data_IF_085153372196
#
_entry.id   IF_085153372196
#
_cell.length_a   1.000
_cell.length_b   1.000
_cell.length_c   1.000
_cell.angle_alpha   90.00
_cell.angle_beta   90.00
_cell.angle_gamma   90.00
#
_symmetry.space_group_name_H-M   'P 1'
#
loop_
_entity.id
_entity.type
_entity.pdbx_description
1 polymer ?
#
# COMPACT_ATOMS: atom_id res chain seq x y z
N UNK A 1 -7.44 -9.30 3.64
CA UNK A 1 -8.79 -9.58 2.02
C UNK A 1 -9.78 -8.26 2.00
N UNK A 2 -9.51 -7.23 1.01
CA UNK A 2 -10.30 -6.06 0.94
C UNK A 2 -11.29 -5.56 1.22
N UNK A 3 -12.20 -6.89 0.87
CA UNK A 3 -13.68 -7.16 0.67
C UNK A 3 -14.17 -7.05 2.20
N UNK A 4 -13.50 -7.66 3.14
CA UNK A 4 -13.90 -7.74 4.95
C UNK A 4 -13.63 -6.04 5.08
N UNK A 5 -11.96 -5.64 4.80
CA UNK A 5 -12.01 -4.61 5.53
C UNK A 5 -12.60 -3.49 4.93
N UNK A 6 -13.32 -3.30 3.86
CA UNK A 6 -14.10 -2.26 3.33
C UNK A 6 -15.60 -2.33 3.96
N UNK A 7 -16.23 -3.43 4.41
CA UNK A 7 -17.41 -3.41 4.86
C UNK A 7 -16.97 -2.96 6.85
N UNK A 8 -15.77 -3.38 7.31
CA UNK A 8 -15.42 -2.84 8.64
C UNK A 8 -15.27 -1.75 8.84
N UNK A 9 -14.49 -1.00 7.70
CA UNK A 9 -14.47 0.44 7.50
C UNK A 9 -15.67 1.37 7.76
N UNK A 10 -16.42 0.76 6.89
CA UNK A 10 -18.20 2.18 6.38
C UNK A 10 -18.37 1.25 7.83
N UNK A 11 -18.60 0.47 8.05
CA UNK A 11 -19.03 0.06 9.58
C UNK A 11 -18.52 1.41 11.13
N UNK A 12 -17.05 1.11 10.76
CA UNK A 12 -16.64 1.81 11.75
C UNK A 12 -15.29 2.34 11.07
N UNK A 13 -15.62 4.01 10.77
CA UNK A 13 -14.53 4.66 10.18
C UNK A 13 -13.06 4.61 11.15
N UNK A 14 -13.32 5.08 12.27
CA UNK A 14 -12.92 5.50 13.66
C UNK A 14 -11.55 4.66 13.91
N UNK A 15 -11.67 3.31 12.86
CA UNK A 15 -10.63 2.54 13.68
C UNK A 15 -9.31 2.28 12.67
N UNK A 16 -8.33 2.21 12.88
CA UNK A 16 -6.81 1.90 12.03
C UNK A 16 -7.37 0.08 11.24
N UNK A 17 -7.11 0.44 10.27
CA UNK A 17 -7.18 -0.63 9.20
C UNK A 17 -6.20 -1.06 8.52
N UNK A 18 -5.30 -1.92 8.78
CA UNK A 18 -4.27 -2.94 8.41
C UNK A 18 -4.50 -4.49 7.77
N UNK A 19 -4.00 -4.17 6.83
CA UNK A 19 -4.17 -5.41 5.63
C UNK A 19 -3.22 -6.21 5.38
N UNK A 20 -2.88 -7.71 6.01
CA UNK A 20 -1.11 -8.06 5.30
C UNK A 20 -2.12 -8.99 4.24
N UNK A 21 -1.37 -9.12 3.36
CA UNK A 21 -1.29 -10.52 2.63
C UNK A 21 0.09 -10.53 2.01
N UNK A 22 -0.27 -11.81 1.21
CA UNK A 22 1.30 -12.20 -0.12
C UNK A 22 0.43 -12.13 -0.75
N UNK A 23 1.90 -12.14 -1.94
CA UNK A 23 1.39 -11.61 -3.26
C UNK A 23 0.88 -12.47 -4.17
N UNK A 24 0.65 -14.08 -3.81
CA UNK A 24 -0.17 -14.63 -4.42
C UNK A 24 -1.79 -14.68 -4.15
N UNK A 25 -1.65 -13.86 -2.80
CA UNK A 25 -2.94 -13.81 -2.54
C UNK A 25 -3.46 -12.01 -3.12
N UNK A 26 -2.83 -11.47 -3.00
CA UNK A 26 -3.17 -10.07 -3.66
C UNK A 26 -2.98 -9.70 -5.33
N UNK A 27 -2.04 -10.62 -5.68
CA UNK A 27 -2.08 -10.38 -7.63
C UNK A 27 -2.54 -11.63 -8.26
N UNK A 28 -3.13 -12.61 -7.21
CA UNK A 28 -4.14 -13.72 -8.28
C UNK A 28 -5.41 -14.19 -7.63
N UNK A 29 -5.98 -14.74 -6.31
CA UNK A 29 -7.26 -14.70 -5.93
C UNK A 29 -7.94 -13.42 -5.75
N UNK A 30 -6.70 -12.14 -4.88
CA UNK A 30 -7.47 -11.06 -4.47
C UNK A 30 -7.27 -9.92 -5.63
N UNK A 31 -6.75 -10.29 -6.99
CA UNK A 31 -6.80 -9.44 -7.78
C UNK A 31 -7.88 -8.04 -7.97
N UNK A 32 -9.22 -8.94 -7.74
CA UNK A 32 -10.24 -7.74 -8.41
C UNK A 32 -10.62 -7.27 -6.93
N UNK A 33 -10.23 -7.60 -5.75
CA UNK A 33 -10.29 -6.79 -4.71
C UNK A 33 -9.80 -5.74 -4.29
N UNK A 34 -8.76 -6.07 -4.26
CA UNK A 34 -6.85 -5.13 -4.53
C UNK A 34 -7.27 -3.66 -5.07
N UNK A 35 -7.59 -4.07 -6.90
CA UNK A 35 -8.15 -3.06 -7.57
C UNK A 35 -9.13 -2.31 -6.65
N UNK A 36 -10.41 -2.55 -6.40
CA UNK A 36 -11.60 -1.74 -6.12
C UNK A 36 -11.09 -1.32 -4.99
N UNK A 37 -10.88 -1.61 -3.64
CA UNK A 37 -9.90 -1.23 -2.60
C UNK A 37 -9.51 -0.06 -3.04
N UNK A 38 -8.31 0.17 -3.80
CA UNK A 38 -7.69 1.15 -4.54
C UNK A 38 -8.66 2.44 -5.02
N UNK A 39 -9.85 2.31 -5.94
CA UNK A 39 -10.48 2.86 -6.50
C UNK A 39 -11.14 3.67 -6.00
N UNK A 40 -11.67 2.90 -5.04
CA UNK A 40 -12.35 3.41 -3.66
C UNK A 40 -11.43 4.06 -2.67
N UNK A 41 -10.39 4.52 -2.77
CA UNK A 41 -9.56 5.20 -1.73
C UNK A 41 -9.94 4.27 -0.32
N UNK A 42 -10.11 3.65 0.20
CA UNK A 42 -10.60 3.10 1.43
C UNK A 42 -9.32 3.44 2.90
N UNK A 43 -9.78 3.95 3.31
CA UNK A 43 -9.10 4.27 4.30
C UNK A 43 -7.94 3.16 5.28
N UNK A 44 -7.23 2.69 4.63
CA UNK A 44 -6.26 1.56 4.85
C UNK A 44 -4.95 1.61 4.74
N UNK A 45 -3.92 0.70 5.52
CA UNK A 45 -2.95 0.07 5.44
C UNK A 45 -2.63 -1.21 4.53
N UNK A 46 -2.75 -1.29 3.41
CA UNK A 46 -2.40 -2.06 2.86
C UNK A 46 -1.19 -3.27 2.74
N UNK A 47 -0.50 -4.04 3.32
CA UNK A 47 0.95 -4.63 3.28
C UNK A 47 1.18 -5.91 2.32
N UNK A 48 1.74 -6.21 1.40
CA UNK A 48 1.81 -7.16 0.84
C UNK A 48 2.95 -7.89 1.19
N UNK A 49 3.21 -8.46 1.05
CA UNK A 49 4.72 -9.77 1.33
C UNK A 49 5.17 -10.54 0.55
N UNK A 50 5.72 -10.08 -0.18
CA UNK A 50 5.97 -10.21 -1.73
C UNK A 50 7.52 -11.12 -1.69
N UNK A 51 7.26 -12.28 -1.76
CA UNK A 51 8.40 -13.23 -2.01
C UNK A 51 8.58 -14.26 -3.31
N UNK A 52 7.64 -14.25 -4.61
CA UNK A 52 7.77 -14.70 -5.43
C UNK A 52 6.93 -15.68 -5.75
N UNK A 53 6.59 -16.44 -4.47
CA UNK A 53 5.94 -18.11 -4.26
C UNK A 53 4.60 -17.99 -3.52
N UNK A 54 3.72 -18.98 -3.87
CA UNK A 54 3.16 -19.30 -2.75
C UNK A 54 3.49 -20.22 -1.74
N UNK A 55 4.25 -19.61 -0.53
CA UNK A 55 5.42 -20.63 0.51
C UNK A 55 4.15 -21.38 0.95
N UNK A 56 3.25 -20.66 1.31
CA UNK A 56 2.64 -21.97 2.40
C UNK A 56 1.74 -23.37 1.61
N UNK A 57 1.90 -23.41 0.64
CA UNK A 57 1.56 -24.26 -0.52
C UNK A 57 2.69 -25.53 -0.50
N UNK A 58 3.90 -25.00 -0.65
CA UNK A 58 4.99 -25.34 -0.38
C UNK A 58 5.71 -24.95 -1.85
N UNK A 59 5.27 -23.71 -2.01
CA UNK A 59 6.50 -22.40 -2.67
C UNK A 59 6.50 -22.45 -4.46
N UNK A 60 4.89 -22.76 -5.17
CA UNK A 60 4.57 -22.61 -6.29
C UNK A 60 4.79 -21.20 -6.83
N UNK A 61 5.07 -20.72 -7.79
CA UNK A 61 5.49 -19.45 -7.85
C UNK A 61 4.28 -18.54 -7.85
N UNK A 62 4.20 -17.63 -7.67
CA UNK A 62 2.93 -16.33 -7.88
C UNK A 62 2.90 -15.64 -9.28
N UNK A 63 1.99 -14.99 -8.89
CA UNK A 63 2.06 -13.83 -10.48
C UNK A 63 3.50 -12.50 -10.41
N UNK A 64 3.84 -12.56 -9.38
CA UNK A 64 4.55 -11.80 -9.54
C UNK A 64 6.36 -12.12 -9.42
N UNK A 65 6.34 -13.09 -9.99
CA UNK A 65 7.70 -13.96 -10.47
C UNK A 65 8.41 -13.47 -11.64
N UNK A 66 9.63 -13.26 -11.77
CA UNK A 66 10.19 -13.23 -12.91
C UNK A 66 10.33 -14.28 -14.19
N UNK A 67 10.09 -13.50 -15.19
CA UNK A 67 10.06 -14.16 -16.78
C UNK A 67 11.68 -15.29 -16.31
N UNK A 68 11.02 -16.42 -17.34
CA UNK A 68 12.42 -17.34 -17.28
C UNK A 68 12.81 -18.52 -15.43
N UNK A 69 11.85 -18.07 -14.65
CA UNK A 69 12.18 -18.65 -13.52
C UNK A 69 11.57 -20.10 -13.96
N UNK A 70 12.21 -21.19 -13.07
CA UNK A 70 12.17 -22.19 -13.52
C UNK A 70 12.34 -23.47 -11.84
N UNK A 71 11.07 -24.04 -11.60
CA UNK A 71 11.37 -24.92 -11.27
C UNK A 71 11.93 -26.57 -11.51
N UNK A 72 12.77 -27.13 -10.51
CA UNK A 72 13.16 -28.73 -11.52
C UNK A 72 12.69 -29.67 -11.44
N UNK A 73 11.59 -29.69 -11.91
CA UNK A 73 10.15 -30.19 -12.74
C UNK A 73 9.03 -29.12 -13.36
N UNK A 74 9.07 -28.21 -13.76
CA UNK A 74 8.13 -27.37 -14.27
C UNK A 74 8.98 -26.89 -15.51
N UNK A 75 8.03 -26.17 -16.28
CA UNK A 75 8.08 -25.39 -17.36
C UNK A 75 8.74 -24.28 -16.52
N UNK A 76 9.60 -23.54 -17.66
CA UNK A 76 10.09 -21.90 -17.42
C UNK A 76 8.71 -20.88 -17.51
N UNK A 77 8.48 -19.81 -16.25
CA UNK A 77 7.21 -18.81 -16.60
C UNK A 77 7.90 -18.38 -17.62
N UNK A 78 6.86 -17.82 -18.49
CA UNK A 78 7.04 -17.16 -19.52
C UNK A 78 5.91 -16.38 -19.83
N UNK A 79 5.28 -15.88 -18.56
CA UNK A 79 4.10 -14.50 -18.36
C UNK A 79 5.16 -13.77 -17.52
N UNK A 80 4.96 -12.46 -17.98
CA UNK A 80 5.66 -11.03 -17.20
C UNK A 80 5.09 -11.22 -15.64
N UNK A 81 5.79 -10.64 -14.61
CA UNK A 81 5.37 -10.50 -13.53
C UNK A 81 4.37 -9.37 -13.42
N UNK A 82 3.19 -9.64 -12.59
CA UNK A 82 3.20 -8.41 -12.33
C UNK A 82 3.32 -7.42 -10.81
N UNK A 83 3.24 -6.17 -11.26
CA UNK A 83 4.34 -5.33 -10.78
C UNK A 83 3.25 -4.97 -9.58
N UNK A 84 3.09 -4.75 -8.91
CA UNK A 84 1.85 -4.26 -7.66
C UNK A 84 2.21 -2.53 -7.62
N UNK A 85 3.17 -2.08 -7.23
CA UNK A 85 3.16 -0.51 -7.18
C UNK A 85 3.02 -0.16 -8.46
N UNK A 86 3.77 -0.27 -9.41
CA UNK A 86 2.85 0.23 -10.82
C UNK A 86 1.45 -0.12 -11.19
N UNK A 87 0.92 -1.16 -10.87
CA UNK A 87 -0.79 -1.40 -10.72
C UNK A 87 -1.15 -0.09 -10.01
N UNK A 88 -0.83 -0.38 -8.85
CA UNK A 88 -1.64 1.04 -7.31
C UNK A 88 -1.09 2.29 -8.16
N UNK A 89 -0.30 2.75 -8.72
CA UNK A 89 -0.14 3.92 -8.92
C UNK A 89 -0.89 3.99 -10.48
N UNK A 90 -1.27 2.89 -10.97
CA UNK A 90 -2.08 3.82 -12.10
C UNK A 90 -3.88 3.69 -11.82
N UNK A 91 -3.88 2.39 -10.65
CA UNK A 91 -5.35 2.66 -10.47
C UNK A 91 -5.82 3.60 -9.79
N UNK A 92 -4.54 4.80 -8.97
CA UNK A 92 -4.83 5.96 -8.94
C UNK A 92 -4.36 6.21 -7.11
N UNK A 93 -3.83 5.04 -6.69
CA UNK A 93 -3.41 4.65 -5.45
C UNK A 93 -3.24 6.27 -4.75
N UNK A 94 -3.12 6.55 -3.66
CA UNK A 94 -2.65 7.85 -3.11
C UNK A 94 -1.91 7.52 -2.17
N UNK A 95 -0.67 6.20 -2.02
CA UNK A 95 -0.08 6.38 -1.13
C UNK A 95 0.55 4.82 -1.62
N UNK A 96 2.06 5.08 -2.28
CA UNK A 96 2.37 3.71 -2.73
C UNK A 96 3.99 3.63 -2.44
N UNK A 97 4.51 2.70 -1.73
CA UNK A 97 5.34 2.62 -1.41
C UNK A 97 6.33 1.09 -1.43
N UNK A 98 7.40 1.20 -2.11
CA UNK A 98 8.45 -0.49 -1.92
C UNK A 98 9.37 -0.30 -0.52
N UNK A 99 9.31 -1.55 0.14
CA UNK A 99 10.24 -1.63 1.04
C UNK A 99 11.13 -2.90 0.97
N UNK A 100 12.38 -3.49 1.52
CA UNK A 100 13.15 -4.62 1.65
C UNK A 100 12.50 -5.38 3.43
N UNK A 101 12.43 -6.24 3.33
CA UNK A 101 11.64 -6.95 4.86
C UNK A 101 13.71 -6.67 5.79
N UNK A 102 14.36 -6.85 4.64
CA UNK A 102 16.01 -6.50 6.03
C UNK A 102 16.36 -5.21 5.75
N UNK A 103 15.58 -3.98 5.56
CA UNK A 103 15.72 -2.50 5.63
C UNK A 103 14.73 -2.35 6.71
N UNK A 104 14.70 -2.60 7.94
CA UNK A 104 13.71 -2.51 9.13
C UNK A 104 14.28 -1.00 8.96
N UNK A 105 14.72 -0.15 9.25
CA UNK A 105 14.64 1.27 9.66
C UNK A 105 13.75 2.21 8.58
N UNK A 106 14.27 1.78 6.82
CA UNK A 106 12.92 2.12 5.86
C UNK A 106 11.58 1.60 6.49
N UNK A 107 11.12 0.29 6.39
CA UNK A 107 10.06 0.05 6.34
C UNK A 107 9.27 0.17 7.05
N UNK A 108 9.98 0.68 8.75
CA UNK A 108 9.61 1.00 9.51
C UNK A 108 8.78 2.32 9.51
N UNK A 109 9.56 3.65 8.95
CA UNK A 109 9.46 4.72 8.75
C UNK A 109 7.78 4.81 7.42
N UNK A 110 8.09 3.94 6.57
CA UNK A 110 7.26 4.06 5.23
C UNK A 110 5.65 3.80 6.35
N UNK A 111 6.00 2.16 7.06
CA UNK A 111 4.93 2.00 7.91
C UNK A 111 3.96 2.87 8.51
N UNK A 112 4.66 3.40 9.50
CA UNK A 112 4.15 5.10 10.29
C UNK A 112 4.02 5.78 9.44
N UNK A 113 4.27 6.01 8.28
CA UNK A 113 3.73 7.22 7.26
C UNK A 113 2.49 6.48 6.58
N UNK A 114 2.22 5.32 6.44
CA UNK A 114 1.26 4.81 6.00
C UNK A 114 -0.10 4.56 7.06
N UNK A 115 0.45 4.77 8.19
CA UNK A 115 -0.83 4.50 9.00
C UNK A 115 -1.09 5.97 9.46
N UNK A 116 -0.48 7.22 8.95
CA UNK A 116 -0.58 8.47 9.03
C UNK A 116 -0.99 8.98 8.11
N UNK A 117 -1.29 7.96 6.82
CA UNK A 117 -2.01 8.74 5.45
C UNK A 117 -3.40 8.52 5.42
N UNK A 118 -4.09 9.16 5.15
CA UNK A 118 -5.73 9.35 5.02
C UNK A 118 -6.14 9.15 3.44
N UNK A 119 -6.46 7.48 3.43
CA UNK A 119 -6.80 6.95 2.22
C UNK A 119 -6.11 5.46 2.15
N UNK A 120 -5.89 4.93 0.87
CA UNK A 120 -5.63 3.59 0.38
C UNK A 120 -3.95 3.77 0.75
N UNK A 121 -3.40 3.16 1.68
CA UNK A 121 -1.55 3.15 1.34
C UNK A 121 -1.09 1.48 1.15
N UNK A 122 -0.47 1.23 -0.24
CA UNK A 122 -0.36 0.47 -0.27
C UNK A 122 1.03 0.40 -0.47
N UNK A 123 1.68 -1.05 0.55
CA UNK A 123 3.44 -1.38 0.79
C UNK A 123 3.03 -2.89 0.05
N UNK A 124 4.23 -2.49 -0.90
CA UNK A 124 4.70 -3.69 -1.42
C UNK A 124 6.60 -4.09 -0.93
N UNK A 125 6.19 -5.25 0.23
CA UNK A 125 7.51 -5.63 1.07
C UNK A 125 8.00 -6.64 0.38
N UNK A 126 9.33 -6.78 -0.29
CA UNK A 126 10.08 -7.47 -0.62
C UNK A 126 10.65 -8.49 0.42
N UNK A 127 10.01 -9.74 0.54
CA UNK A 127 10.10 -10.91 1.74
C UNK A 127 10.68 -11.99 1.72
N UNK A 128 11.75 -12.30 1.43
CA UNK A 128 13.06 -13.49 0.79
C UNK A 128 12.02 -14.69 1.51
N UNK A 129 11.55 -15.72 0.75
CA UNK A 129 11.21 -17.25 1.11
C UNK A 129 12.18 -17.82 1.64
N UNK A 130 12.85 -18.08 2.37
CA UNK A 130 14.29 -18.91 2.96
C UNK A 130 14.14 -20.18 2.20
N UNK A 131 12.83 -20.82 2.33
CA UNK A 131 12.45 -22.43 2.26
C UNK A 131 12.29 -22.30 0.64
N UNK A 132 12.00 -21.74 -0.25
CA UNK A 132 11.30 -21.59 -1.26
C UNK A 132 11.84 -20.96 -2.43
N UNK A 133 12.39 -20.04 -2.05
CA UNK A 133 12.60 -18.79 -3.15
C UNK A 133 13.51 -17.83 -2.60
N UNK A 134 14.95 -18.98 -2.43
CA UNK A 134 16.19 -17.70 -1.61
C UNK A 134 17.24 -18.89 -2.13
N UNK A 135 17.60 -18.17 -3.52
CA UNK A 135 18.57 -18.82 -4.49
C UNK A 135 18.80 -18.02 -5.78
N UNK A 136 20.02 -18.03 -6.05
CA UNK A 136 20.86 -16.75 -7.17
C UNK A 136 19.82 -16.47 -8.16
N UNK A 137 18.56 -17.77 -8.81
CA UNK A 137 17.35 -17.24 -9.58
C UNK A 137 16.66 -16.31 -9.22
N UNK A 138 15.92 -16.11 -8.13
CA UNK A 138 14.99 -15.06 -7.29
C UNK A 138 15.88 -13.96 -6.74
N UNK A 139 14.92 -12.74 -8.09
CA UNK A 139 15.27 -11.67 -7.59
C UNK A 139 14.49 -11.17 -5.98
N UNK A 140 13.84 -11.79 -5.46
CA UNK A 140 13.70 -11.80 -4.19
C UNK A 140 14.51 -12.18 -3.12
N UNK A 141 15.28 -13.08 -3.82
CA UNK A 141 16.39 -13.92 -2.57
C UNK A 141 17.15 -12.73 -1.57
N UNK A 142 17.10 -12.48 -0.48
CA UNK A 142 18.03 -11.96 0.19
C UNK A 142 19.36 -11.38 -0.30
N UNK A 143 20.38 -12.11 -0.74
CA UNK A 143 21.19 -11.37 -1.21
C UNK A 143 20.99 -10.56 -2.42
N UNK A 144 20.20 -11.36 -3.61
CA UNK A 144 19.92 -10.25 -4.60
C UNK A 144 19.14 -9.32 -4.29
N UNK A 145 18.51 -8.83 -3.52
CA UNK A 145 17.79 -7.73 -3.09
C UNK A 145 18.79 -6.66 -2.63
N UNK A 146 19.62 -6.93 -1.33
CA UNK A 146 20.91 -6.61 -0.98
C UNK A 146 21.47 -6.00 -1.59
N UNK A 147 22.05 -6.68 -2.71
CA UNK A 147 22.70 -6.26 -4.12
C UNK A 147 22.55 -5.12 -4.95
N UNK A 148 21.12 -5.47 -5.18
CA UNK A 148 20.15 -5.03 -6.52
C UNK A 148 18.81 -3.97 -5.89
N UNK A 149 19.00 -3.58 -4.94
CA UNK A 149 17.99 -2.95 -4.48
C UNK A 149 18.90 -1.09 -5.09
N UNK A 150 17.54 -0.27 -5.39
CA UNK A 150 17.90 1.17 -5.28
C UNK A 150 17.31 1.87 -4.63
N UNK A 151 17.60 2.60 -3.17
CA UNK A 151 16.92 3.54 -2.22
C UNK A 151 16.85 4.67 -2.53
N UNK A 152 15.56 5.13 -2.96
CA UNK A 152 15.76 6.46 -3.68
C UNK A 152 15.73 7.52 -2.56
N UNK A 153 15.55 6.89 -1.08
CA UNK A 153 15.40 8.12 -0.53
C UNK A 153 16.20 7.37 0.77
N UNK A 154 16.63 8.18 1.89
CA UNK A 154 16.50 7.80 3.38
C UNK A 154 15.41 8.54 4.08
N UNK A 155 15.17 7.73 5.28
CA UNK A 155 13.64 8.08 5.80
C UNK A 155 13.88 8.52 7.39
N UNK A 156 13.58 9.46 7.79
CA UNK A 156 12.84 9.48 9.40
C UNK A 156 11.27 10.05 9.14
N UNK A 157 10.71 9.34 10.13
CA UNK A 157 9.42 10.00 10.38
C UNK A 157 9.52 10.62 11.78
N UNK A 158 8.80 11.92 11.84
CA UNK A 158 8.48 12.83 12.92
C UNK A 158 7.59 13.13 13.55
N UNK A 159 6.68 12.41 14.07
CA UNK A 159 5.39 12.53 15.16
C UNK A 159 5.29 13.77 15.57
N UNK A 160 3.88 14.56 15.08
CA UNK A 160 3.17 15.68 15.19
C UNK A 160 3.57 16.02 16.82
N UNK A 161 4.00 15.67 17.93
CA UNK A 161 4.43 15.88 18.72
C UNK A 161 5.96 15.81 19.41
N UNK A 162 6.70 16.15 18.54
CA UNK A 162 7.83 16.30 18.44
C UNK A 162 8.48 17.51 17.77
N UNK A 163 9.01 18.10 18.55
CA UNK A 163 9.69 19.63 17.68
C UNK A 163 10.91 19.22 17.00
N UNK A 164 10.51 19.29 15.60
CA UNK A 164 11.65 19.12 14.68
C UNK A 164 13.20 19.29 15.01
N UNK A 165 13.09 20.49 15.63
CA UNK A 165 14.88 20.86 16.66
C UNK A 165 15.07 19.86 17.30
N UNK A 166 14.21 18.72 17.80
CA UNK A 166 15.05 17.45 18.33
C UNK A 166 15.35 16.21 18.28
N UNK A 167 15.52 16.40 16.56
CA UNK A 167 15.73 15.49 15.62
C UNK A 167 16.68 15.57 15.56
N UNK A 168 18.03 14.69 15.16
CA UNK A 168 19.81 15.25 14.40
C UNK A 168 19.45 14.85 13.30
N UNK A 169 19.40 16.21 12.55
CA UNK A 169 19.40 16.51 11.00
C UNK A 169 20.51 15.98 10.82
N UNK A 170 20.70 15.16 9.61
CA UNK A 170 21.71 14.72 8.86
C UNK A 170 22.25 15.52 7.95
N UNK A 171 23.25 15.99 7.53
CA UNK A 171 23.92 16.61 6.44
C UNK A 171 23.20 16.02 4.78
N UNK A 172 22.34 17.03 3.83
CA UNK A 172 21.72 16.60 2.98
C UNK A 172 21.06 17.09 2.37
N UNK A 173 20.67 16.72 1.54
CA UNK A 173 19.21 17.42 0.79
C UNK A 173 17.93 16.79 0.87
N UNK A 174 16.90 17.34 1.79
CA UNK A 174 15.49 16.76 2.46
C UNK A 174 14.19 17.60 1.53
N UNK A 175 13.12 16.47 1.38
CA UNK A 175 12.14 16.31 1.50
C UNK A 175 11.17 16.32 1.97
N UNK A 176 10.80 17.35 2.76
CA UNK A 176 9.55 17.02 4.09
C UNK A 176 7.79 16.90 3.19
N UNK A 177 7.65 15.79 3.72
CA UNK A 177 6.13 15.36 3.36
C UNK A 177 5.10 15.99 4.74
N UNK A 178 4.43 16.67 4.44
CA UNK A 178 3.41 16.81 6.16
C UNK A 178 2.03 15.57 5.41
N UNK A 179 1.73 14.81 6.30
CA UNK A 179 0.76 14.20 6.27
C UNK A 179 -0.32 14.39 7.35
N UNK A 180 -1.56 13.72 6.55
CA UNK A 180 -2.77 14.02 7.49
C UNK A 180 -3.05 14.17 8.49
N UNK A 181 -1.90 13.48 9.85
CA UNK A 181 -2.21 14.04 11.32
C UNK A 181 -1.26 14.99 11.58
N UNK A 182 -0.86 15.35 10.74
CA UNK A 182 0.26 16.91 10.79
C UNK A 182 1.23 16.43 11.16
N UNK A 183 1.77 14.85 11.31
CA UNK A 183 3.45 14.05 11.34
C UNK A 183 4.00 14.51 9.98
N UNK A 184 5.36 14.53 10.15
CA UNK A 184 6.34 14.82 8.54
C UNK A 184 7.34 13.69 8.70
N UNK A 185 6.64 13.07 7.10
CA UNK A 185 7.61 12.01 6.42
C UNK A 185 9.00 13.03 5.91
N UNK A 186 10.37 12.91 6.59
CA UNK A 186 11.40 13.15 5.53
C UNK A 186 12.31 12.22 4.97
N UNK A 187 12.09 13.00 3.49
CA UNK A 187 13.06 11.88 2.78
C UNK A 187 14.43 12.79 2.49
N UNK A 188 15.15 12.18 2.86
CA UNK A 188 16.89 12.34 2.62
C UNK A 188 17.08 12.27 0.84
N UNK A 189 17.29 12.94 -0.03
CA UNK A 189 17.81 12.28 -1.36
C UNK A 189 18.82 11.60 -1.56
N UNK A 190 18.79 10.18 -1.88
CA UNK A 190 19.28 9.72 -2.27
C UNK A 190 19.71 9.07 -3.76
N UNK A 191 18.84 9.25 -4.04
CA UNK A 191 18.38 9.13 -5.70
C UNK A 191 18.66 10.43 -6.51
N UNK A 192 18.29 10.14 -7.86
CA UNK A 192 17.73 11.61 -8.66
C UNK A 192 16.79 12.35 -8.01
N UNK A 193 15.79 13.30 -8.56
CA UNK A 193 15.01 14.40 -8.42
C UNK A 193 13.63 13.63 -8.39
N UNK A 194 13.39 12.68 -7.81
CA UNK A 194 12.12 12.03 -7.93
C UNK A 194 11.19 12.80 -7.32
N UNK A 195 10.36 12.80 -8.37
CA UNK A 195 8.87 14.07 -7.31
C UNK A 195 7.50 12.90 -6.73
N UNK A 196 7.75 12.43 -5.71
CA UNK A 196 6.10 11.60 -4.97
C UNK A 196 5.30 12.07 -5.76
N UNK A 197 5.39 13.31 -6.11
CA UNK A 197 3.74 13.42 -6.59
C UNK A 197 3.43 13.20 -8.12
N UNK A 198 4.66 13.13 -8.96
CA UNK A 198 4.69 12.86 -10.12
C UNK A 198 4.42 11.38 -10.40
N UNK A 199 3.17 11.11 -10.62
CA UNK A 199 2.79 9.25 -10.93
C UNK A 199 3.44 9.02 -12.50
N UNK A 200 3.70 9.79 -13.68
CA UNK A 200 4.53 9.53 -14.71
C UNK A 200 6.44 9.41 -14.50
N UNK A 201 6.65 10.48 -13.20
CA UNK A 201 8.30 10.07 -13.15
C UNK A 201 8.14 8.74 -12.08
N UNK A 202 7.37 8.39 -11.27
CA UNK A 202 7.05 7.60 -10.56
C UNK A 202 7.21 5.87 -11.53
N UNK A 203 6.22 5.89 -12.52
CA UNK A 203 6.14 4.71 -13.14
C UNK A 203 7.71 4.54 -14.20
N UNK A 204 8.35 5.66 -13.87
CA UNK A 204 9.49 5.54 -14.96
C UNK A 204 10.11 5.09 -14.51
N UNK A 205 10.61 5.76 -13.28
CA UNK A 205 11.68 4.81 -12.29
C UNK A 205 11.41 3.39 -12.45
N UNK A 206 10.29 3.09 -11.86
CA UNK A 206 9.80 1.37 -11.85
C UNK A 206 10.26 0.46 -12.80
N UNK A 207 9.79 1.37 -14.31
CA UNK A 207 10.14 0.49 -15.07
C UNK A 207 11.89 0.79 -15.83
N UNK A 208 12.45 1.43 -15.36
CA UNK A 208 13.81 1.40 -15.69
C UNK A 208 14.40 0.69 -14.67
N UNK A 209 14.20 0.27 -13.84
CA UNK A 209 14.97 -0.65 -12.59
C UNK A 209 14.46 -2.38 -12.93
N UNK A 210 13.26 -2.32 -13.30
CA UNK A 210 12.93 -3.99 -14.11
C UNK A 210 13.76 -3.71 -15.18
N UNK A 211 13.52 -3.07 -15.97
CA UNK A 211 14.89 -3.28 -17.27
C UNK A 211 16.36 -3.52 -17.01
N UNK A 212 16.60 -2.73 -15.41
CA UNK A 212 18.17 -2.77 -15.30
C UNK A 212 17.73 -3.97 -13.92
N UNK A 213 16.70 -5.08 -14.39
CA UNK A 213 16.55 -5.95 -13.25
C UNK A 213 16.83 -5.62 -11.24
N UNK A 214 16.83 -4.10 -11.21
CA UNK A 214 16.57 -3.85 -9.69
C UNK A 214 15.31 -3.91 -9.11
N UNK A 215 15.37 -3.04 -8.23
CA UNK A 215 14.27 -2.77 -7.36
C UNK A 215 14.34 -1.37 -6.88
N UNK A 216 12.73 -0.45 -6.82
CA UNK A 216 13.14 0.88 -6.84
C UNK A 216 12.55 0.72 -4.98
N UNK A 217 13.21 1.02 -4.01
CA UNK A 217 12.60 1.17 -2.81
C UNK A 217 12.54 2.53 -2.21
N UNK A 218 10.77 2.62 -1.38
CA UNK A 218 10.82 3.77 -0.95
C UNK A 218 9.20 4.19 -1.17
N UNK A 219 9.17 5.46 -0.79
CA UNK A 219 8.19 6.05 -1.02
C UNK A 219 8.46 6.24 -2.93
N UNK A 220 7.11 5.70 -3.39
CA UNK A 220 6.88 5.80 -5.28
C UNK A 220 6.19 7.16 -5.56
N UNK A 221 5.53 6.77 -4.84
CA UNK A 221 4.14 8.05 -5.06
C UNK A 221 3.33 8.19 -4.13
N UNK A 222 2.47 9.40 -3.69
CA UNK A 222 2.05 10.13 -2.79
C UNK A 222 0.93 11.40 -3.07
N UNK A 223 -0.32 11.02 -3.25
CA UNK A 223 -1.28 12.18 -3.69
C UNK A 223 -2.41 12.11 -2.43
N UNK A 224 -2.01 12.97 -1.66
CA UNK A 224 -3.77 12.97 -0.59
C UNK A 224 -5.00 14.16 -0.91
N UNK A 225 -4.48 14.41 -1.80
CA UNK A 225 -6.21 14.83 -2.49
C UNK A 225 -7.47 14.25 -2.41
N UNK A 226 -7.39 13.15 -3.16
CA UNK A 226 -8.58 12.42 -3.14
C UNK A 226 -9.23 11.91 -2.27
N UNK A 227 -10.71 12.02 -2.04
CA UNK A 227 -11.40 12.08 -0.85
C UNK A 227 -11.29 10.40 -0.73
N UNK A 228 -11.71 10.23 1.04
CA UNK A 228 -11.43 8.58 0.90
C UNK A 228 -13.04 8.43 0.94
N UNK A 229 -13.41 6.94 1.04
CA UNK A 229 -14.84 5.98 0.65
C UNK A 229 -15.70 6.82 1.59
N UNK A 230 -15.26 6.55 2.64
CA UNK A 230 -16.33 7.47 3.95
C UNK A 230 -16.54 8.88 3.61
N UNK A 231 -15.83 9.40 2.97
CA UNK A 231 -15.94 10.77 2.62
C UNK A 231 -16.99 11.21 2.02
N UNK A 232 -16.62 9.96 0.50
CA UNK A 232 -17.44 10.18 -0.53
C UNK A 232 -19.22 9.61 0.00
N UNK A 233 -19.59 8.68 0.99
CA UNK A 233 -20.54 8.22 1.09
C UNK A 233 -21.06 9.17 2.28
N UNK A 234 -20.34 10.29 2.85
CA UNK A 234 -20.88 11.14 3.27
C UNK A 234 -21.42 10.69 4.61
N UNK A 235 -20.59 9.59 5.21
CA UNK A 235 -20.90 8.69 6.35
C UNK A 235 -20.95 9.75 7.84
N UNK A 236 -22.10 9.56 8.77
CA UNK A 236 -22.18 10.31 9.95
C UNK A 236 -21.01 9.79 10.38
N UNK A 237 -20.80 11.11 11.61
CA UNK A 237 -19.43 11.34 12.00
C UNK A 237 -19.47 10.65 13.25
N UNK A 238 -20.67 9.77 14.15
CA UNK A 238 -20.85 8.77 14.88
C UNK A 238 -20.36 7.51 13.98
N UNK A 239 -19.42 6.33 14.22
CA UNK A 239 -19.92 5.42 14.17
C UNK A 239 -21.18 4.68 13.49
N UNK A 240 -21.17 3.81 11.96
CA UNK A 240 -22.55 2.93 11.96
C UNK A 240 -22.84 1.93 13.43
N UNK A 241 -21.36 1.23 13.51
CA UNK A 241 -21.51 0.52 15.06
C UNK A 241 -21.93 0.55 16.26
N UNK A 242 -21.94 2.53 16.51
CA UNK A 242 -22.68 2.97 17.55
C UNK A 242 -23.60 3.94 17.99
N UNK A 243 -24.18 3.75 16.41
CA UNK A 243 -25.62 4.37 16.20
C UNK A 243 -26.63 3.45 17.20
N UNK A 244 -27.77 4.46 17.77
CA UNK A 244 -28.72 3.70 18.88
C UNK A 244 -29.89 3.37 17.35
N UNK A 245 -30.49 2.64 17.63
CA UNK A 245 -31.78 2.01 17.01
C UNK A 245 -32.70 2.69 16.00
N UNK A 246 -32.95 4.08 17.55
CA UNK A 246 -33.97 5.13 16.72
C UNK A 246 -33.41 5.78 15.89
N UNK A 247 -31.80 5.76 15.28
CA UNK A 247 -30.97 7.06 14.24
C UNK A 247 -31.25 5.93 12.90
N UNK A 248 -31.16 4.38 13.38
CA UNK A 248 -31.11 3.55 12.25
C UNK A 248 -32.04 3.47 11.28
N UNK A 249 -33.31 3.59 12.22
CA UNK A 249 -34.92 2.83 11.90
C UNK A 249 -35.58 4.05 12.17
N UNK A 250 -36.42 4.57 10.88
CA UNK A 250 -37.04 5.64 10.75
C UNK A 250 -38.40 5.29 11.82
N UNK A 251 -39.19 6.02 12.70
CA UNK A 251 -40.61 5.86 12.85
C UNK A 251 -41.83 5.50 12.09
N UNK A 252 -42.58 4.43 12.46
CA UNK A 252 -43.75 4.26 11.68
C UNK A 252 -44.04 5.40 10.90
N UNK A 253 -44.40 6.43 12.04
CA UNK A 253 -45.07 7.91 11.38
C UNK A 253 -44.09 8.84 10.75
N UNK A 254 -42.79 8.61 10.67
CA UNK A 254 -42.12 9.28 9.64
C UNK A 254 -42.16 8.28 8.41
N UNK A 255 -42.16 6.81 8.19
CA UNK A 255 -42.30 6.43 7.20
C UNK A 255 -43.54 6.65 6.49
N UNK A 256 -44.74 6.66 6.95
CA UNK A 256 -45.95 6.73 6.58
C UNK A 256 -46.06 8.28 6.06
N UNK A 257 -45.45 9.02 7.00
CA UNK A 257 -45.44 10.42 5.98
C UNK A 257 -44.94 10.74 4.60
N UNK A 258 -43.25 9.77 4.67
CA UNK A 258 -42.62 9.91 3.78
C UNK A 258 -43.43 9.21 2.32
N UNK A 259 -43.68 8.37 2.85
CA UNK A 259 -45.12 7.64 1.62
C UNK A 259 -46.23 8.51 1.41
N UNK A 260 -46.17 9.16 2.12
CA UNK A 260 -47.87 9.91 1.26
C UNK A 260 -47.76 10.92 0.47
N UNK A 261 -46.49 11.53 0.63
CA UNK A 261 -45.66 12.16 -0.50
C UNK A 261 -45.56 11.83 -1.89
N UNK A 262 -45.12 10.29 -2.15
CA UNK A 262 -45.37 9.62 -2.75
C UNK A 262 -46.55 9.34 -4.13
N UNK A 263 -47.36 9.73 -3.26
CA UNK A 263 -49.10 9.24 -3.47
C UNK A 263 -49.85 10.51 -3.75
N UNK A 264 -49.02 11.57 -3.82
CA UNK A 264 -49.58 13.21 -4.88
C UNK A 264 -49.31 12.65 -6.31
#
# INVERSE_FOLDING_TARGET
>A
MPAVTTGANVTNKDLHYIAVSGDGDTASIGIGQFVHAIRRNINMVYIIENNGVYGLTKGQYSATVEIGSQKRKADANESPPIDLCAMAINLGCTFVARSFSGSKKQLTSIMKAAISHRGTAVIDVISPCVTFSNNDESFRSYGYVKDNQSELHAYDYIPTFQPIEAVEVPEGEFKDITLFDGSTLRLETIGGDHDPTDAVAALSEIHHAEQDQRHVTGLLYYNPEPKTLDEMLNLSDTPLAELENDKLRPSEDDLASLLADFRA
#
